data_IF_314834160072
#
_entry.id   IF_314834160072
#
_cell.length_a   1.000
_cell.length_b   1.000
_cell.length_c   1.000
_cell.angle_alpha   90.00
_cell.angle_beta   90.00
_cell.angle_gamma   90.00
#
_symmetry.space_group_name_H-M   'P 1'
#
loop_
_entity.id
_entity.type
_entity.pdbx_description
1 polymer ?
#
# COMPACT_ATOMS: atom_id res chain seq x y z
N UNK A 1 12.50 8.13 -10.96
CA UNK A 1 12.22 8.58 -9.76
C UNK A 1 11.87 7.50 -7.92
N UNK A 2 12.97 6.98 -7.59
CA UNK A 2 12.97 6.07 -6.06
C UNK A 2 11.39 6.16 -5.21
N UNK A 3 10.43 6.17 -4.69
CA UNK A 3 9.90 5.98 -4.09
C UNK A 3 10.61 5.26 -2.03
N UNK A 4 10.48 6.25 -1.40
CA UNK A 4 11.06 5.60 -0.01
C UNK A 4 9.78 5.02 0.41
N UNK A 5 9.96 3.76 0.57
CA UNK A 5 8.96 2.95 1.72
C UNK A 5 9.66 2.77 2.53
N UNK A 6 8.93 2.77 4.01
CA UNK A 6 9.15 2.61 5.45
C UNK A 6 7.85 1.08 5.56
N UNK A 7 8.22 -0.26 6.73
CA UNK A 7 7.56 -1.33 6.71
C UNK A 7 8.13 -1.53 8.19
N UNK A 8 7.29 -1.96 8.95
CA UNK A 8 7.91 -2.58 10.74
C UNK A 8 8.13 -4.29 10.40
N UNK A 9 9.43 -4.23 10.40
CA UNK A 9 9.76 -5.67 10.26
C UNK A 9 8.84 -6.63 11.76
N UNK A 10 7.94 -7.46 11.51
CA UNK A 10 6.89 -8.34 11.89
C UNK A 10 7.78 -8.96 12.46
N UNK A 11 9.08 -9.71 12.85
CA UNK A 11 9.71 -10.48 13.76
C UNK A 11 10.26 -9.81 14.74
N UNK A 12 10.68 -8.13 14.71
CA UNK A 12 11.43 -7.58 15.97
C UNK A 12 10.94 -5.48 15.76
N UNK A 13 9.92 -5.96 15.16
CA UNK A 13 9.24 -4.15 15.43
C UNK A 13 10.39 -2.89 14.69
N UNK A 14 11.20 -2.97 14.10
CA UNK A 14 12.23 -2.60 13.69
C UNK A 14 11.89 -2.13 12.53
N UNK A 15 11.81 -0.62 12.17
CA UNK A 15 11.28 0.16 10.97
C UNK A 15 12.58 0.07 9.82
N UNK A 16 12.37 -0.59 8.84
CA UNK A 16 13.21 -0.90 7.77
C UNK A 16 12.56 0.05 6.60
N UNK A 17 13.63 0.72 6.05
CA UNK A 17 13.78 1.65 4.60
C UNK A 17 14.39 0.35 3.46
N UNK A 18 13.35 1.16 2.30
CA UNK A 18 14.09 0.52 1.07
C UNK A 18 13.36 1.30 -0.08
N UNK A 19 14.43 1.33 -1.50
CA UNK A 19 14.00 1.98 -2.10
C UNK A 19 13.40 1.14 -3.38
N UNK A 20 12.30 1.53 -3.61
CA UNK A 20 11.51 0.42 -4.63
C UNK A 20 10.15 1.31 -5.12
N UNK A 21 9.11 1.00 -5.47
CA UNK A 21 8.68 -0.53 -6.02
C UNK A 21 9.01 -0.87 -6.72
N UNK A 22 9.26 -2.77 -6.41
CA UNK A 22 9.42 -3.20 -7.85
C UNK A 22 8.34 -4.07 -8.19
N UNK A 23 8.74 -3.75 -10.02
CA UNK A 23 7.38 -5.18 -10.75
C UNK A 23 7.03 -6.28 -10.34
N UNK A 24 6.23 -7.26 -10.48
CA UNK A 24 6.30 -8.52 -10.15
C UNK A 24 5.31 -8.93 -10.87
N UNK A 25 5.39 -10.45 -10.95
CA UNK A 25 4.03 -11.24 -11.95
C UNK A 25 3.88 -12.44 -11.41
N UNK A 26 3.12 -12.98 -11.60
CA UNK A 26 2.59 -14.70 -10.93
C UNK A 26 2.70 -15.93 -11.84
N UNK A 27 3.67 -16.70 -11.64
CA UNK A 27 3.90 -17.67 -13.01
C UNK A 27 3.20 -18.58 -12.76
N UNK A 28 2.77 -19.71 -13.29
CA UNK A 28 1.70 -20.80 -13.62
C UNK A 28 1.57 -20.92 -12.34
N UNK A 29 2.53 -21.49 -11.31
CA UNK A 29 2.26 -21.68 -10.05
C UNK A 29 1.84 -20.95 -8.82
N UNK A 30 1.89 -19.82 -9.69
CA UNK A 30 1.03 -18.67 -8.42
C UNK A 30 2.24 -18.06 -7.82
N UNK A 31 3.11 -18.29 -8.01
CA UNK A 31 4.72 -17.73 -7.08
C UNK A 31 5.18 -16.53 -7.90
N UNK A 32 5.42 -15.62 -6.82
CA UNK A 32 6.12 -14.16 -7.54
C UNK A 32 7.38 -14.16 -8.14
N UNK A 33 7.15 -13.68 -9.42
CA UNK A 33 8.54 -13.53 -9.92
C UNK A 33 9.22 -12.29 -10.11
N UNK A 34 10.30 -11.37 -10.87
CA UNK A 34 10.34 -10.51 -11.00
C UNK A 34 10.01 -9.90 -12.64
N UNK A 35 9.08 -9.02 -12.45
CA UNK A 35 8.14 -8.78 -13.90
C UNK A 35 9.83 -8.12 -14.66
N UNK A 36 10.45 -7.01 -14.09
CA UNK A 36 11.38 -6.22 -14.34
C UNK A 36 11.10 -4.88 -14.77
N UNK A 37 12.02 -3.56 -15.22
CA UNK A 37 11.76 -2.27 -15.05
C UNK A 37 12.95 -1.59 -16.36
N UNK A 38 12.66 -1.19 -17.43
CA UNK A 38 11.08 -0.58 -17.79
C UNK A 38 10.45 -1.41 -18.52
N UNK A 39 10.70 -2.56 -18.34
CA UNK A 39 10.06 -4.17 -19.25
C UNK A 39 10.16 -5.16 -19.12
N UNK A 40 9.89 -5.92 -19.18
CA UNK A 40 9.87 -7.19 -19.19
C UNK A 40 10.77 -8.48 -19.18
N UNK A 41 11.67 -8.92 -17.75
CA UNK A 41 12.77 -9.91 -17.69
C UNK A 41 12.62 -11.01 -18.80
N UNK A 42 11.69 -11.47 -19.22
CA UNK A 42 11.61 -12.94 -20.18
C UNK A 42 9.89 -12.74 -20.97
N UNK A 43 10.09 -13.55 -21.98
CA UNK A 43 8.19 -14.06 -22.64
C UNK A 43 7.52 -14.24 -21.84
N UNK A 44 7.68 -15.09 -20.51
CA UNK A 44 6.27 -15.50 -19.85
C UNK A 44 6.22 -14.19 -18.69
N UNK A 45 6.97 -13.42 -18.16
CA UNK A 45 6.83 -12.08 -17.95
C UNK A 45 5.73 -11.15 -18.59
N UNK A 46 6.46 -11.05 -20.07
CA UNK A 46 5.39 -9.96 -20.91
C UNK A 46 4.26 -10.92 -21.39
N UNK A 47 3.76 -12.28 -21.26
CA UNK A 47 2.68 -13.03 -21.23
C UNK A 47 1.92 -12.58 -20.28
N UNK A 48 2.12 -12.85 -18.97
CA UNK A 48 1.37 -12.78 -17.79
C UNK A 48 0.97 -11.38 -17.03
N UNK A 49 1.97 -10.35 -17.75
CA UNK A 49 1.74 -8.45 -17.23
C UNK A 49 2.34 -8.92 -15.48
N UNK A 50 2.38 -7.72 -15.30
CA UNK A 50 2.75 -7.20 -13.84
C UNK A 50 1.64 -7.14 -12.91
N UNK A 51 1.93 -8.06 -12.01
CA UNK A 51 0.25 -8.55 -11.05
C UNK A 51 0.53 -7.37 -9.79
N UNK A 52 1.62 -6.70 -10.09
CA UNK A 52 1.29 -5.55 -8.43
C UNK A 52 2.92 -5.37 -8.46
N UNK A 53 3.20 -4.71 -7.02
CA UNK A 53 4.29 -3.88 -6.67
C UNK A 53 5.02 -5.04 -5.21
N UNK A 54 5.83 -4.84 -5.35
CA UNK A 54 6.55 -5.52 -3.94
C UNK A 54 7.81 -4.41 -3.65
N UNK A 55 7.99 -4.64 -2.56
CA UNK A 55 9.41 -3.86 -1.30
C UNK A 55 10.56 -5.34 -1.10
N UNK A 56 11.71 -5.19 -1.92
CA UNK A 56 12.71 -5.99 -0.72
C UNK A 56 13.07 -4.84 0.13
N UNK A 57 13.13 -5.73 1.65
CA UNK A 57 13.23 -5.10 2.39
C UNK A 57 14.77 -5.67 3.38
N UNK A 58 15.54 -5.29 3.91
CA UNK A 58 16.68 -6.00 4.89
C UNK A 58 16.39 -5.19 6.25
N UNK A 59 16.73 -6.07 7.47
CA UNK A 59 16.22 -5.92 8.58
C UNK A 59 17.91 -6.06 9.12
N UNK A 60 18.39 -5.16 9.65
CA UNK A 60 19.58 -5.08 10.62
C UNK A 60 19.71 -5.72 11.40
N UNK A 61 18.65 -5.97 12.77
CA UNK A 61 18.15 -6.12 13.50
C UNK A 61 18.41 -7.95 13.93
N UNK A 62 17.78 -8.51 12.53
CA UNK A 62 17.29 -10.04 12.21
C UNK A 62 18.58 -10.47 11.58
N UNK A 63 19.27 -9.46 10.34
CA UNK A 63 20.47 -9.95 9.50
C UNK A 63 19.33 -10.84 8.31
N UNK A 64 18.26 -10.33 8.23
CA UNK A 64 17.45 -11.07 6.89
C UNK A 64 16.67 -9.83 5.84
N UNK A 65 16.56 -10.55 4.57
CA UNK A 65 15.92 -10.06 3.59
C UNK A 65 14.93 -10.95 3.82
N UNK A 66 13.65 -9.08 3.12
CA UNK A 66 12.85 -10.31 3.20
C UNK A 66 11.28 -8.91 2.23
N UNK A 67 10.78 -9.80 1.56
CA UNK A 67 9.83 -9.03 0.14
C UNK A 67 8.40 -9.20 1.18
N UNK A 68 7.91 -7.82 1.15
CA UNK A 68 6.19 -7.41 1.48
C UNK A 68 5.79 -6.50 0.15
N UNK A 69 4.58 -7.34 -0.01
CA UNK A 69 3.30 -6.89 -1.07
C UNK A 69 3.37 -5.61 -1.12
N UNK A 70 3.53 -4.68 -1.52
CA UNK A 70 3.02 -2.98 -1.56
C UNK A 70 1.52 -3.03 -2.13
N UNK A 71 1.17 -3.69 -3.58
CA UNK A 71 -0.03 -3.70 -3.84
C UNK A 71 0.14 -4.72 -4.91
N UNK A 72 -0.91 -5.51 -5.33
CA UNK A 72 -1.21 -6.46 -5.92
C UNK A 72 -2.44 -6.09 -6.48
N UNK A 73 -2.57 -6.13 -8.09
CA UNK A 73 -3.81 -5.59 -9.20
C UNK A 73 -4.77 -6.74 -9.31
N UNK A 74 -6.17 -6.34 -9.11
CA UNK A 74 -6.67 -7.54 -9.83
C UNK A 74 -6.73 -8.28 -11.02
N UNK A 75 -6.37 -7.41 -11.73
CA UNK A 75 -6.21 -7.77 -13.23
C UNK A 75 -4.48 -7.08 -13.66
N UNK A 76 -3.80 -8.35 -13.76
CA UNK A 76 -2.56 -7.83 -14.44
C UNK A 76 -2.86 -6.82 -15.12
N UNK A 77 -1.63 -6.01 -15.55
CA UNK A 77 -1.37 -5.17 -16.93
C UNK A 77 0.05 -5.23 -17.63
N UNK A 78 0.09 -4.80 -18.77
CA UNK A 78 1.10 -4.68 -19.46
C UNK A 78 2.07 -3.35 -19.76
N UNK A 79 1.26 -2.40 -19.03
CA UNK A 79 2.04 -1.04 -19.18
C UNK A 79 2.63 -0.58 -17.67
N UNK A 80 3.94 -0.73 -17.85
CA UNK A 80 4.05 -0.18 -16.34
C UNK A 80 3.98 1.20 -16.43
N UNK A 81 3.70 1.89 -17.36
CA UNK A 81 3.50 3.36 -17.04
C UNK A 81 1.91 3.25 -16.24
N UNK A 82 1.17 2.47 -16.04
CA UNK A 82 -0.38 2.67 -15.53
C UNK A 82 -0.20 1.92 -14.09
N UNK A 83 0.72 1.16 -14.02
CA UNK A 83 1.66 0.49 -12.90
C UNK A 83 1.74 2.15 -11.99
N UNK A 84 2.34 2.53 -11.97
CA UNK A 84 3.33 3.49 -11.26
C UNK A 84 1.91 4.54 -11.21
N UNK A 85 1.08 4.96 -11.77
CA UNK A 85 -0.02 6.11 -11.98
C UNK A 85 -1.05 5.08 -11.05
N UNK A 86 -0.97 4.33 -10.54
CA UNK A 86 -2.24 3.65 -9.87
C UNK A 86 -3.26 3.35 -10.36
N UNK A 87 -3.75 2.95 -11.80
CA UNK A 87 -4.63 2.84 -12.28
C UNK A 87 -5.03 1.64 -12.06
N UNK A 88 -4.23 0.72 -12.59
CA UNK A 88 -4.99 -0.66 -11.83
C UNK A 88 -5.81 -1.00 -10.70
N UNK A 89 -7.03 -1.43 -10.53
CA UNK A 89 -7.64 -1.64 -9.40
C UNK A 89 -6.49 -2.98 -8.75
N UNK A 90 -6.25 -2.57 -7.15
CA UNK A 90 -5.91 -3.73 -6.31
C UNK A 90 -6.67 -4.60 -5.68
N UNK A 91 -6.09 -5.65 -5.68
CA UNK A 91 -6.68 -7.02 -4.92
C UNK A 91 -7.56 -6.13 -3.56
N UNK A 92 -6.29 -5.87 -2.52
CA UNK A 92 -6.44 -5.41 -1.30
C UNK A 92 -6.88 -4.14 -1.40
N UNK A 93 -7.47 -3.47 -2.01
CA UNK A 93 -8.00 -2.33 -1.78
C UNK A 93 -8.62 -2.07 -0.21
N UNK A 94 -8.50 -1.24 0.83
CA UNK A 94 -9.19 -0.65 2.13
C UNK A 94 -10.13 -1.17 1.47
N UNK A 95 -10.78 -2.15 1.67
CA UNK A 95 -12.44 -1.74 1.85
C UNK A 95 -12.77 -2.03 3.16
N UNK A 96 -12.14 -1.64 4.01
CA UNK A 96 -12.54 -1.09 5.39
C UNK A 96 -11.79 0.45 5.77
N UNK A 97 -12.17 1.18 4.27
CA UNK A 97 -12.48 2.68 4.95
C UNK A 97 -14.18 2.55 4.89
N UNK A 98 -13.93 1.73 6.28
CA UNK A 98 -15.48 2.36 6.71
C UNK A 98 -15.81 3.46 6.52
N UNK A 99 -16.95 4.14 5.74
CA UNK A 99 -17.23 5.45 5.19
C UNK A 99 -17.36 6.19 6.94
N UNK A 100 -16.12 6.60 6.94
CA UNK A 100 -15.78 7.67 8.23
C UNK A 100 -17.09 8.20 8.28
N UNK A 101 -18.21 8.26 9.45
CA UNK A 101 -19.41 8.77 9.30
C UNK A 101 -19.04 9.91 10.20
N UNK A 102 -19.77 11.07 10.46
CA UNK A 102 -19.64 12.00 11.12
C UNK A 102 -20.33 11.57 12.49
N UNK A 103 -19.57 11.42 13.41
CA UNK A 103 -20.76 10.98 14.60
C UNK A 103 -21.31 12.72 15.18
N UNK A 104 -21.46 13.47 14.82
CA UNK A 104 -22.71 14.40 15.33
C UNK A 104 -23.89 14.16 14.02
N UNK A 105 -23.23 14.51 13.06
CA UNK A 105 -24.72 14.34 11.47
C UNK A 105 -24.41 13.10 10.51
N UNK A 106 -23.62 12.03 11.09
CA UNK A 106 -23.85 11.03 9.92
C UNK A 106 -23.46 11.60 8.41
N UNK A 107 -22.65 12.63 8.42
CA UNK A 107 -22.13 12.73 6.48
C UNK A 107 -21.24 11.83 6.37
N UNK A 108 -21.46 10.83 5.47
CA UNK A 108 -20.13 10.00 4.60
C UNK A 108 -19.61 10.59 3.55
N UNK A 109 -19.84 11.46 3.06
CA UNK A 109 -19.16 12.65 2.14
C UNK A 109 -18.16 13.23 2.29
N UNK A 110 -17.41 12.63 2.92
CA UNK A 110 -16.01 13.08 3.70
C UNK A 110 -15.20 12.98 2.34
N UNK A 111 -13.91 13.88 1.73
CA UNK A 111 -12.50 13.58 1.30
C UNK A 111 -11.84 13.62 1.74
N UNK A 112 -10.88 12.94 1.94
CA UNK A 112 -9.78 13.01 2.66
C UNK A 112 -9.05 12.61 1.82
N UNK A 113 -7.97 13.69 2.06
CA UNK A 113 -6.82 13.89 0.97
C UNK A 113 -5.49 13.33 2.22
N UNK A 114 -4.68 12.49 1.84
CA UNK A 114 -3.81 11.90 2.88
C UNK A 114 -2.62 12.62 3.60
N UNK A 115 -2.69 14.21 3.06
CA UNK A 115 -1.97 14.94 3.35
C UNK A 115 -1.79 15.94 4.69
N UNK A 116 -1.50 15.79 6.14
CA UNK A 116 -1.24 16.20 7.33
C UNK A 116 -2.27 16.83 7.60
N UNK A 117 -3.53 16.32 8.08
CA UNK A 117 -4.29 17.00 8.89
C UNK A 117 -4.71 16.50 10.49
N UNK A 118 -3.59 17.17 11.48
CA UNK A 118 -3.92 16.67 13.06
C UNK A 118 -5.85 16.54 13.21
N UNK A 119 -6.70 18.14 12.81
CA UNK A 119 -7.93 17.39 13.07
C UNK A 119 -8.99 17.84 11.84
N UNK A 120 -9.57 17.66 11.57
CA UNK A 120 -10.25 17.17 10.24
C UNK A 120 -11.73 18.03 10.99
N UNK A 121 -12.50 19.57 10.72
CA UNK A 121 -14.37 19.11 11.25
C UNK A 121 -14.92 18.98 9.65
N UNK A 122 -15.60 18.43 10.51
CA UNK A 122 -16.74 17.75 9.53
C UNK A 122 -17.66 18.98 8.53
N UNK A 123 -17.36 19.13 7.25
CA UNK A 123 -18.18 20.49 6.45
C UNK A 123 -19.33 20.84 6.60
N UNK A 124 -20.36 19.37 6.69
CA UNK A 124 -21.50 19.65 6.83
C UNK A 124 -21.87 20.56 8.52
N UNK A 125 -21.43 19.72 9.26
CA UNK A 125 -22.01 20.30 10.75
C UNK A 125 -21.14 21.19 11.63
N UNK A 126 -19.59 21.31 11.19
CA UNK A 126 -18.33 21.54 11.63
C UNK A 126 -18.39 21.41 13.50
N UNK A 127 -19.25 20.58 13.95
CA UNK A 127 -18.99 20.24 15.62
C UNK A 127 -18.38 18.47 15.46
N UNK A 128 -18.47 17.84 14.30
CA UNK A 128 -17.75 16.58 14.19
C UNK A 128 -16.46 16.65 13.89
N UNK A 129 -15.49 15.87 14.59
CA UNK A 129 -13.92 16.46 14.52
C UNK A 129 -14.03 14.78 14.60
N UNK A 130 -12.64 14.57 13.29
CA UNK A 130 -11.93 13.66 13.47
C UNK A 130 -10.42 13.39 13.42
N UNK A 131 -10.19 12.41 14.25
CA UNK A 131 -8.74 12.63 14.94
C UNK A 131 -8.24 11.45 13.95
N UNK A 132 -6.97 11.81 12.97
CA UNK A 132 -6.16 11.24 12.26
C UNK A 132 -5.68 9.73 12.95
N UNK A 133 -5.70 8.57 12.40
CA UNK A 133 -5.35 6.79 13.03
C UNK A 133 -3.63 6.97 13.79
N UNK A 134 -3.15 8.13 13.03
CA UNK A 134 -1.72 8.64 13.91
C UNK A 134 -1.60 8.39 15.73
N UNK A 135 -2.91 8.71 15.92
CA UNK A 135 -3.31 8.99 17.12
C UNK A 135 -4.18 8.11 18.44
N UNK A 136 -4.43 7.16 17.28
CA UNK A 136 -5.85 6.14 17.95
C UNK A 136 -4.83 5.03 18.25
N UNK A 137 -3.93 4.70 19.15
CA UNK A 137 -3.29 3.75 19.62
C UNK A 137 -3.62 3.97 21.14
N UNK A 138 -4.35 3.16 22.00
CA UNK A 138 -4.66 3.10 23.36
C UNK A 138 -3.89 1.46 22.92
N UNK A 139 -2.47 1.24 24.04
CA UNK A 139 -1.96 0.14 24.28
C UNK A 139 -2.96 -0.78 24.58
N UNK A 140 -3.30 -1.85 23.88
CA UNK A 140 -3.81 -3.30 24.20
C UNK A 140 -2.64 -3.87 24.54
N UNK A 141 -3.25 -3.99 26.08
CA UNK A 141 -2.13 -4.93 27.05
C UNK A 141 -2.89 -6.13 26.94
N UNK A 142 -2.60 -7.37 26.31
CA UNK A 142 -2.95 -8.89 26.57
C UNK A 142 -1.61 -9.74 27.07
#
# INVERSE_FOLDING_TARGET
>A
MGAWYSHECDNCGYTVNTQGPWEFYRDKEGKRKPYGHPGPTSKEAEERGISGLCGIFYCNKCDAIFEAIIVEFRKPTKESLEVWRRTPEPIDECEKREKIECPVCGNTKLLFDDRDIEEIKCPQCRKGKFISWMDANPIISI
#
